data_IF_769085094008
#
_entry.id   IF_769085094008
#
_cell.length_a   1.000
_cell.length_b   1.000
_cell.length_c   1.000
_cell.angle_alpha   90.00
_cell.angle_beta   90.00
_cell.angle_gamma   90.00
#
_symmetry.space_group_name_H-M   'P 1'
#
loop_
_entity.id
_entity.type
_entity.pdbx_description
1 polymer ?
#
# COMPACT_ATOMS: atom_id res chain seq x y z
N UNK A 1 -30.29 3.24 -5.92
CA UNK A 1 -29.25 3.38 -4.92
C UNK A 1 -28.28 2.36 -6.08
N UNK A 2 -26.97 2.98 -6.50
CA UNK A 2 -25.90 2.37 -7.19
C UNK A 2 -25.52 1.60 -5.87
N UNK A 3 -25.45 0.46 -5.72
CA UNK A 3 -24.84 -0.20 -4.16
C UNK A 3 -23.27 -0.93 -5.42
N UNK A 4 -22.79 0.02 -5.50
CA UNK A 4 -21.49 -0.70 -6.21
C UNK A 4 -20.38 -0.86 -4.65
N UNK A 5 -19.52 -1.58 -5.28
CA UNK A 5 -18.17 -1.62 -4.54
C UNK A 5 -17.62 -0.36 -3.78
N UNK A 6 -17.32 -0.01 -2.55
CA UNK A 6 -16.79 1.13 -1.82
C UNK A 6 -15.70 1.81 -2.84
N UNK A 7 -15.60 2.75 -3.38
CA UNK A 7 -14.23 3.38 -4.53
C UNK A 7 -13.13 3.10 -2.84
N UNK A 8 -11.60 3.35 -3.54
CA UNK A 8 -11.01 3.02 -3.02
C UNK A 8 -10.26 4.55 -2.80
N UNK A 9 -9.76 4.75 -1.85
CA UNK A 9 -9.16 6.39 -1.80
C UNK A 9 -7.76 6.15 -1.97
N UNK A 10 -7.04 6.73 -2.83
CA UNK A 10 -5.62 7.36 -3.21
C UNK A 10 -4.80 8.08 -2.05
N UNK A 11 -3.84 7.25 -1.51
CA UNK A 11 -3.13 7.88 -0.70
C UNK A 11 -1.68 7.71 -0.39
N UNK A 12 -1.23 8.74 0.09
CA UNK A 12 0.66 7.80 0.62
C UNK A 12 0.74 7.54 1.52
N UNK A 13 1.56 6.19 1.33
CA UNK A 13 1.99 4.59 2.74
C UNK A 13 1.73 6.00 3.84
N UNK A 14 2.84 6.34 3.88
CA UNK A 14 2.62 7.87 5.26
C UNK A 14 1.85 7.64 5.66
N UNK A 15 0.77 8.15 5.07
CA UNK A 15 -0.65 8.73 5.36
C UNK A 15 -2.15 7.44 6.18
N UNK A 16 -1.25 6.31 6.41
CA UNK A 16 -2.11 5.16 6.02
C UNK A 16 -2.33 4.92 7.85
N UNK A 17 -1.52 5.81 8.87
CA UNK A 17 -1.26 5.00 10.35
C UNK A 17 -2.25 6.12 10.50
N UNK A 18 -2.81 6.83 10.09
CA UNK A 18 -4.09 8.07 10.68
C UNK A 18 -5.47 7.46 9.49
N UNK A 19 -4.80 6.51 8.91
CA UNK A 19 -6.31 6.08 8.23
C UNK A 19 -7.19 5.81 9.04
N UNK A 20 -8.67 5.50 9.23
CA UNK A 20 -9.58 4.88 9.93
C UNK A 20 -9.28 3.36 9.41
N UNK A 21 -9.47 2.69 10.62
CA UNK A 21 -10.03 0.73 10.26
C UNK A 21 -11.24 1.03 9.04
N UNK A 22 -11.33 -0.24 8.54
CA UNK A 22 -12.60 -0.55 7.08
C UNK A 22 -12.22 0.78 5.99
N UNK A 23 -11.74 1.35 6.42
CA UNK A 23 -11.16 2.27 4.96
C UNK A 23 -10.34 1.60 4.27
N UNK A 24 -11.00 1.42 2.73
CA UNK A 24 -10.76 1.57 1.15
C UNK A 24 -9.86 2.05 0.89
N UNK A 25 -8.22 1.53 1.22
CA UNK A 25 -7.30 2.66 0.13
C UNK A 25 -6.45 1.91 -1.20
N UNK A 26 -5.99 3.15 -2.07
CA UNK A 26 -4.92 2.76 -2.95
C UNK A 26 -3.79 3.08 -2.38
N UNK A 27 -2.54 2.86 -2.64
CA UNK A 27 -1.64 3.44 -2.26
C UNK A 27 0.07 2.71 -2.95
N UNK A 28 1.12 2.99 -3.25
CA UNK A 28 2.12 2.81 -3.74
C UNK A 28 3.31 2.52 -2.61
N UNK A 29 3.94 1.15 -2.94
CA UNK A 29 4.84 0.95 -1.34
C UNK A 29 6.33 0.28 -2.28
N UNK A 30 7.47 0.10 -1.84
CA UNK A 30 8.65 -0.35 -2.11
C UNK A 30 8.29 -1.71 -0.76
N UNK A 31 8.72 -2.87 -1.69
CA UNK A 31 8.81 -4.29 -1.07
C UNK A 31 10.04 -4.10 -0.49
N UNK A 32 9.68 -4.49 0.72
CA UNK A 32 11.14 -4.91 2.07
C UNK A 32 11.18 -6.27 2.68
N UNK A 33 10.20 -6.44 2.33
CA UNK A 33 10.28 -8.31 2.53
C UNK A 33 8.99 -8.36 2.40
N UNK A 34 9.09 -10.04 2.39
CA UNK A 34 7.80 -10.88 2.36
C UNK A 34 8.23 -11.89 3.24
N UNK A 35 7.00 -12.92 4.05
CA UNK A 35 6.96 -13.81 5.10
C UNK A 35 5.82 -14.72 4.58
N UNK A 36 6.39 -15.44 4.00
CA UNK A 36 5.33 -16.91 3.65
C UNK A 36 4.73 -17.51 4.52
N UNK A 37 5.60 -17.82 5.68
CA UNK A 37 4.20 -18.11 7.02
C UNK A 37 3.00 -17.05 7.34
N UNK A 38 3.50 -16.15 7.19
CA UNK A 38 2.07 -15.29 7.53
C UNK A 38 1.34 -14.33 6.00
N UNK A 39 1.61 -14.85 5.42
CA UNK A 39 1.29 -14.57 4.21
C UNK A 39 1.05 -12.71 4.20
N UNK A 40 2.69 -12.40 4.67
CA UNK A 40 2.30 -10.64 4.68
C UNK A 40 3.74 -9.96 4.21
N UNK A 41 3.46 -9.39 3.17
CA UNK A 41 4.18 -8.05 2.80
C UNK A 41 4.69 -6.79 4.03
N UNK A 42 5.74 -6.63 3.59
CA UNK A 42 6.14 -4.97 4.49
C UNK A 42 6.66 -4.33 3.25
N UNK A 43 6.03 -2.85 3.61
CA UNK A 43 6.44 -2.08 2.34
C UNK A 43 6.72 -0.66 3.17
N UNK A 44 7.46 -0.16 2.50
CA UNK A 44 8.07 1.36 2.75
C UNK A 44 7.68 2.46 1.64
N UNK A 45 7.68 3.52 1.93
CA UNK A 45 7.83 4.46 0.75
C UNK A 45 8.50 5.88 1.97
N UNK A 46 9.89 5.86 1.95
CA UNK A 46 10.49 7.05 2.55
C UNK A 46 9.84 8.70 2.20
N UNK A 47 8.44 9.10 1.40
CA UNK A 47 8.09 10.60 1.81
C UNK A 47 7.05 10.52 2.27
N UNK A 48 6.59 11.33 2.62
CA UNK A 48 7.74 13.12 2.83
C UNK A 48 9.21 12.54 3.43
N UNK A 49 10.20 13.20 3.14
CA UNK A 49 11.46 12.72 3.23
C UNK A 49 11.81 12.47 4.76
N UNK A 50 11.98 11.18 4.76
CA UNK A 50 12.41 10.51 6.06
C UNK A 50 11.25 10.27 6.91
N UNK A 51 9.99 9.92 6.16
CA UNK A 51 8.74 9.34 6.86
C UNK A 51 9.79 7.81 7.24
N UNK A 52 9.18 7.39 8.61
CA UNK A 52 9.11 6.54 8.70
C UNK A 52 8.13 4.88 8.67
N UNK A 53 6.74 5.56 8.41
CA UNK A 53 5.98 4.31 8.18
C UNK A 53 6.73 2.91 7.41
N UNK A 54 6.38 2.41 8.14
CA UNK A 54 5.98 0.93 7.53
C UNK A 54 4.29 -0.03 7.47
N UNK A 55 3.97 -0.95 6.52
CA UNK A 55 3.25 -1.46 6.21
C UNK A 55 3.34 -2.62 5.85
N UNK A 56 2.27 -3.44 6.53
CA UNK A 56 2.37 -4.43 7.18
C UNK A 56 0.76 -4.85 6.07
N UNK A 57 1.08 -5.83 4.66
CA UNK A 57 0.10 -5.90 3.97
C UNK A 57 -0.12 -7.54 3.83
N UNK A 58 -1.36 -7.87 4.54
CA UNK A 58 -2.13 -9.25 4.41
C UNK A 58 -2.13 -9.22 2.83
N UNK A 59 -2.03 -10.41 2.33
CA UNK A 59 -2.00 -10.83 1.04
C UNK A 59 -2.62 -12.15 0.88
N UNK A 60 -3.18 -13.12 1.91
CA UNK A 60 -3.45 -14.29 2.25
C UNK A 60 -5.14 -14.55 1.01
N UNK A 61 -5.97 -12.76 0.90
CA UNK A 61 -7.02 -13.43 0.03
C UNK A 61 -6.32 -13.36 -1.55
N UNK A 62 -5.20 -12.50 -2.02
CA UNK A 62 -4.70 -12.68 -3.11
C UNK A 62 -3.85 -13.83 -3.59
N UNK A 63 -3.16 -14.67 -2.44
CA UNK A 63 -1.81 -15.53 -2.75
C UNK A 63 -1.89 -16.03 -4.04
N UNK A 64 -3.06 -16.70 -4.91
CA UNK A 64 -2.98 -17.44 -6.51
C UNK A 64 -2.71 -16.75 -6.98
N UNK A 65 -2.99 -15.40 -7.14
CA UNK A 65 -2.57 -13.80 -8.43
C UNK A 65 -1.07 -13.65 -7.92
N UNK A 66 -1.10 -13.90 -6.91
CA UNK A 66 0.85 -13.11 -6.11
C UNK A 66 1.79 -13.78 -7.26
N UNK A 67 2.18 -13.19 -8.29
CA UNK A 67 3.34 -13.38 -9.05
C UNK A 67 5.04 -13.21 -8.14
N UNK A 68 6.36 -14.02 -8.42
CA UNK A 68 7.46 -14.17 -7.65
C UNK A 68 8.11 -12.35 -7.62
N UNK A 69 7.21 -11.09 -8.63
CA UNK A 69 8.01 -10.31 -8.94
C UNK A 69 7.11 -9.18 -7.57
N UNK A 70 6.18 -9.74 -7.69
CA UNK A 70 5.49 -8.62 -6.38
C UNK A 70 6.03 -8.85 -5.05
N UNK A 71 6.50 -10.05 -4.82
CA UNK A 71 7.24 -10.43 -3.62
C UNK A 71 8.51 -9.81 -3.07
N UNK A 72 9.04 -9.38 -4.41
CA UNK A 72 10.84 -9.24 -4.68
C UNK A 72 11.35 -7.97 -4.16
N UNK A 73 11.58 -8.06 -2.77
CA UNK A 73 12.85 -6.47 -2.32
C UNK A 73 12.98 -5.75 -3.30
N UNK A 74 12.75 -4.57 -2.92
CA UNK A 74 13.12 -3.16 -4.27
C UNK A 74 11.93 -3.56 -5.20
N UNK A 75 11.07 -4.17 -5.48
CA UNK A 75 9.93 -3.92 -6.27
C UNK A 75 8.88 -2.74 -5.78
N UNK A 76 8.86 -2.11 -6.52
CA UNK A 76 7.39 -1.08 -6.52
C UNK A 76 5.98 -1.23 -6.71
N UNK A 77 5.26 -1.85 -5.76
CA UNK A 77 3.83 -2.47 -5.81
C UNK A 77 2.65 -1.22 -5.56
N UNK A 78 1.40 -1.17 -6.18
CA UNK A 78 0.59 -0.79 -6.34
C UNK A 78 -0.36 -1.51 -5.17
N UNK A 79 -0.90 -1.15 -3.91
CA UNK A 79 -1.99 -2.09 -3.41
C UNK A 79 -3.38 -0.94 -3.44
N UNK A 80 -4.23 -1.92 -3.89
CA UNK A 80 -6.16 -1.80 -3.04
C UNK A 80 -6.05 -3.17 -1.91
N UNK A 81 -6.59 -2.45 -0.85
CA UNK A 81 -7.14 -3.17 0.36
C UNK A 81 -7.81 -1.67 1.44
N UNK A 82 -8.10 -3.10 2.81
CA UNK A 82 -8.92 -2.18 3.71
C UNK A 82 -7.86 -2.10 4.87
N UNK A 83 -8.12 -0.74 5.46
CA UNK A 83 -7.25 -0.79 6.83
C UNK A 83 -7.68 -1.67 7.77
N UNK A 84 -6.83 -2.57 8.24
CA UNK A 84 -7.04 -2.83 9.78
C UNK A 84 -6.44 -3.05 10.76
N UNK A 85 -5.95 -2.26 10.85
CA UNK A 85 -5.26 -1.51 12.05
C UNK A 85 -4.07 -0.65 12.03
N UNK A 86 -3.61 0.27 12.90
CA UNK A 86 -2.40 1.23 12.65
C UNK A 86 -2.49 1.15 14.46
N UNK A 87 -0.52 1.57 14.05
CA UNK A 87 -0.35 1.93 15.64
C UNK A 87 1.50 2.30 15.59
N UNK A 88 1.58 3.80 16.07
CA UNK A 88 2.83 4.43 16.06
C UNK A 88 2.95 5.04 14.43
N UNK A 89 3.76 4.62 13.82
CA UNK A 89 4.84 4.81 12.62
C UNK A 89 4.46 3.16 11.80
N UNK A 90 3.53 2.83 12.04
CA UNK A 90 2.90 1.22 11.59
C UNK A 90 1.89 1.34 11.18
N UNK A 91 1.05 0.59 9.75
CA UNK A 91 -0.44 0.22 9.78
C UNK A 91 -0.28 -1.49 9.23
N UNK A 92 -1.62 -1.57 9.23
CA UNK A 92 -1.69 -3.06 8.72
C UNK A 92 -2.98 -2.98 7.12
N UNK A 93 -2.58 -3.66 6.35
CA UNK A 93 -3.48 -3.24 5.17
C UNK A 93 -4.04 -4.78 4.70
N UNK A 94 -5.09 -5.08 4.52
CA UNK A 94 -5.65 -6.88 4.01
C UNK A 94 -5.69 -6.39 2.28
N UNK A 95 -4.78 -6.77 1.35
CA UNK A 95 -4.68 -6.87 0.37
C UNK A 95 -6.31 -7.37 -0.20
N UNK A 96 -6.65 -6.50 -1.25
CA UNK A 96 -7.79 -7.00 -2.77
C UNK A 96 -7.08 -7.17 -3.86
N UNK A 97 -6.00 -6.53 -4.41
CA UNK A 97 -5.46 -6.37 -5.35
C UNK A 97 -3.87 -5.82 -5.17
N UNK A 98 -3.19 -5.78 -5.92
CA UNK A 98 -1.74 -5.84 -6.35
C UNK A 98 -1.40 -5.74 -7.58
N UNK A 99 -0.31 -5.15 -7.88
CA UNK A 99 0.15 -5.25 -9.58
C UNK A 99 1.75 -4.16 -9.35
N UNK A 100 2.68 -4.81 -9.80
CA UNK A 100 3.59 -3.86 -10.63
C UNK A 100 3.24 -2.83 -11.22
N UNK A 101 3.87 -1.69 -10.45
CA UNK A 101 4.25 -0.09 -10.99
C UNK A 101 4.36 -0.17 -12.25
N UNK A 102 5.67 -1.68 -12.82
CA UNK A 102 6.46 -1.17 -13.51
C UNK A 102 7.17 0.24 -14.14
N UNK A 103 7.80 0.66 -15.11
CA UNK A 103 9.01 1.95 -15.03
C UNK A 103 7.84 2.88 -14.47
N UNK A 104 8.11 3.26 -13.15
CA UNK A 104 7.27 4.26 -12.17
C UNK A 104 8.40 5.68 -12.31
N UNK A 105 8.00 6.80 -12.04
CA UNK A 105 8.43 7.87 -11.72
C UNK A 105 8.36 8.02 -10.52
N UNK A 106 9.28 8.19 -9.65
CA UNK A 106 9.15 8.25 -8.37
C UNK A 106 8.44 9.96 -8.11
N UNK A 107 9.17 10.72 -8.58
CA UNK A 107 9.09 12.15 -8.00
C UNK A 107 7.75 12.85 -9.14
N UNK A 108 7.34 12.51 -9.90
CA UNK A 108 5.66 12.45 -10.36
C UNK A 108 4.78 11.56 -9.75
N UNK A 109 4.88 10.83 -9.39
CA UNK A 109 4.18 10.31 -8.47
C UNK A 109 3.79 10.96 -6.92
N UNK A 110 4.94 11.28 -6.07
CA UNK A 110 5.27 12.39 -4.86
C UNK A 110 4.55 13.47 -5.63
N UNK A 111 4.77 14.43 -6.94
CA UNK A 111 4.33 15.78 -6.74
C UNK A 111 2.83 15.48 -6.81
N UNK A 112 2.15 14.46 -7.86
CA UNK A 112 0.64 14.48 -7.46
C UNK A 112 0.30 14.86 -6.63
N UNK A 113 0.75 14.29 -5.32
CA UNK A 113 -0.20 14.32 -3.99
C UNK A 113 0.19 16.33 -2.90
N UNK A 114 0.89 16.85 -3.67
CA UNK A 114 1.64 18.09 -3.71
C UNK A 114 0.49 18.62 -4.07
N UNK A 115 -0.14 18.70 -5.41
CA UNK A 115 -1.03 19.54 -6.27
C UNK A 115 -2.47 19.19 -6.25
N UNK A 116 -2.71 18.10 -5.51
CA UNK A 116 -4.09 17.67 -5.24
C UNK A 116 -4.50 18.33 -3.71
N UNK A 117 -3.59 19.14 -3.09
CA UNK A 117 -4.07 19.42 -1.88
C UNK A 117 -4.38 20.98 -1.49
N UNK A 118 -4.81 21.13 -3.09
CA UNK A 118 -5.62 22.31 -2.99
C UNK A 118 -6.93 22.71 -2.84
#
# INVERSE_FOLDING_TARGET
MSRGPVPSRLCLLSSLPDRPEGEKVRFLGCVTSYSVASASLVLCHLWPRDAKVTVSVDVQLVLQSLGEELTRVGEWINVIGYVRGTGGDSARVQALMLWSTGPLDIQRYETSFELGSG
#
